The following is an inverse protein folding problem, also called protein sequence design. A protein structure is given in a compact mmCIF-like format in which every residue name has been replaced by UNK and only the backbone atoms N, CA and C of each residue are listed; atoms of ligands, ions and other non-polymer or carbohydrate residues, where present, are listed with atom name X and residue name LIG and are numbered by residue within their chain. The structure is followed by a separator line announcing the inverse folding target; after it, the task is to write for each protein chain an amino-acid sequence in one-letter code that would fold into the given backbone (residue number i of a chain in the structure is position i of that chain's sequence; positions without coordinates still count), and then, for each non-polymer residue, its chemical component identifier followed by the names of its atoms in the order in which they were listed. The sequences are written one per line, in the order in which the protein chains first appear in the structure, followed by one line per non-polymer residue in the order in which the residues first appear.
data_IF_018568656544
#
_entry.id   IF_018568656544
#
_cell.length_a   1.000
_cell.length_b   1.000
_cell.length_c   1.000
_cell.angle_alpha   90.00
_cell.angle_beta   90.00
_cell.angle_gamma   90.00
#
_symmetry.space_group_name_H-M   'P 1'
#
loop_
_entity.id
_entity.type
_entity.pdbx_description
1 polymer ?
#
# COMPACT_ATOMS: atom_id res chain seq x y z
N UNK A 1 -19.20 5.17 2.92
CA UNK A 1 -18.81 3.95 3.16
C UNK A 1 -16.64 3.86 3.42
N UNK A 2 -16.21 3.76 4.01
CA UNK A 2 -14.56 3.96 3.97
C UNK A 2 -14.07 2.68 3.88
N UNK A 3 -13.45 2.84 2.79
CA UNK A 3 -12.87 1.88 2.67
C UNK A 3 -11.98 1.10 3.82
N UNK A 4 -11.84 -0.40 3.50
CA UNK A 4 -10.94 -1.17 4.77
C UNK A 4 -9.52 -0.83 4.71
N UNK A 5 -9.06 0.14 5.05
CA UNK A 5 -8.15 0.62 5.07
C UNK A 5 -6.86 0.11 4.89
N UNK A 6 -6.56 -1.09 5.50
CA UNK A 6 -5.66 -2.10 4.73
C UNK A 6 -6.05 -1.88 3.04
N UNK A 7 -6.92 -2.61 2.36
CA UNK A 7 -7.17 -2.58 1.35
C UNK A 7 -7.18 -1.53 0.50
N UNK A 8 -7.60 -0.28 1.17
CA UNK A 8 -7.19 1.01 0.49
C UNK A 8 -5.89 1.08 0.21
N UNK A 9 -5.12 0.85 1.38
CA UNK A 9 -3.23 1.04 1.15
C UNK A 9 -3.08 0.03 0.10
N UNK A 10 -3.17 -1.05 -0.15
CA UNK A 10 -2.51 -2.35 -1.02
C UNK A 10 -3.39 -1.47 -2.35
N UNK A 11 -4.67 -1.36 -2.61
CA UNK A 11 -5.21 -0.46 -3.97
C UNK A 11 -3.86 0.47 -4.72
N UNK A 12 -3.87 1.25 -3.33
CA UNK A 12 -2.61 2.96 -3.82
C UNK A 12 -1.41 2.62 -4.35
N UNK A 13 -1.12 1.13 -3.37
CA UNK A 13 0.63 0.35 -3.41
C UNK A 13 0.57 -0.34 -5.27
N UNK A 14 -0.15 -0.78 -5.66
CA UNK A 14 -0.53 -0.94 -6.82
C UNK A 14 -0.45 -0.35 -7.86
N UNK A 15 -1.04 0.81 -7.82
CA UNK A 15 -1.14 2.07 -8.67
C UNK A 15 -0.02 2.68 -8.73
N UNK A 16 1.15 3.01 -7.64
CA UNK A 16 2.27 3.42 -7.84
C UNK A 16 3.12 1.74 -8.43
N UNK A 17 2.74 0.57 -8.24
CA UNK A 17 3.53 -0.15 -8.82
C UNK A 17 3.45 -0.11 -10.31
N UNK A 18 2.57 0.28 -11.06
CA UNK A 18 2.45 0.79 -12.47
C UNK A 18 3.55 1.94 -12.77
N UNK A 19 4.05 2.51 -11.99
CA UNK A 19 4.85 3.29 -12.61
C UNK A 19 6.89 3.16 -12.46
N UNK A 20 6.33 2.78 -10.68
CA UNK A 20 7.51 2.50 -10.34
C UNK A 20 8.01 1.58 -9.80
N UNK A 21 8.66 0.79 -9.97
CA UNK A 21 9.62 -0.31 -8.88
C UNK A 21 9.27 -0.40 -7.78
N UNK A 22 9.47 -1.41 -6.90
CA UNK A 22 8.76 -1.76 -5.90
C UNK A 22 9.88 -1.27 -4.61
N UNK A 23 11.24 -1.55 -5.39
CA UNK A 23 12.36 -1.35 -4.58
C UNK A 23 13.19 0.11 -4.56
N UNK A 24 12.48 0.96 -5.13
CA UNK A 24 12.42 2.21 -5.23
C UNK A 24 11.32 3.24 -4.72
N UNK A 25 9.77 2.11 -4.54
CA UNK A 25 8.91 2.89 -3.60
C UNK A 25 9.03 3.24 -2.09
N UNK A 26 8.44 4.65 -1.79
CA UNK A 26 8.90 4.02 -0.27
C UNK A 26 7.62 4.36 0.59
N UNK A 27 7.55 3.92 1.90
CA UNK A 27 6.45 4.47 2.73
C UNK A 27 5.88 5.69 2.32
N UNK A 28 6.74 6.71 2.00
CA UNK A 28 6.19 7.96 1.94
C UNK A 28 5.52 8.01 0.82
N UNK A 29 6.27 7.35 -0.75
CA UNK A 29 5.42 7.79 -1.40
C UNK A 29 3.81 7.00 -1.19
N UNK A 30 3.20 6.08 -0.63
CA UNK A 30 2.29 5.09 -0.39
C UNK A 30 1.24 6.08 0.47
N UNK A 31 2.19 6.56 1.52
CA UNK A 31 1.31 7.59 2.61
C UNK A 31 0.30 8.48 1.71
N UNK A 32 1.24 9.20 0.58
CA UNK A 32 1.00 10.19 0.02
C UNK A 32 -0.28 10.20 -0.99
N UNK A 33 -0.08 9.02 -1.41
CA UNK A 33 -0.60 8.44 -2.53
C UNK A 33 -2.76 8.06 -2.03
N UNK A 34 -1.96 7.58 -1.21
CA UNK A 34 -3.01 6.95 -0.12
C UNK A 34 -4.13 8.06 0.79
N UNK A 35 -3.50 9.41 1.06
CA UNK A 35 -3.82 10.85 1.74
C UNK A 35 -3.65 9.93 3.12
N UNK A 36 -2.84 9.68 3.94
CA UNK A 36 -2.60 9.24 5.27
C UNK A 36 -1.47 9.92 6.19
N UNK A 37 -1.27 9.96 7.10
CA UNK A 37 0.13 9.82 7.99
C UNK A 37 0.71 8.52 7.78
N UNK A 38 2.07 8.95 8.35
CA UNK A 38 2.93 7.35 8.28
C UNK A 38 2.75 6.66 9.59
N UNK A 39 2.20 7.67 10.70
CA UNK A 39 1.59 6.92 11.53
C UNK A 39 0.51 5.65 11.24
N UNK A 40 -0.69 6.24 10.35
CA UNK A 40 -1.45 4.98 10.04
C UNK A 40 -0.93 4.14 9.15
N UNK A 41 -0.29 3.97 8.31
CA UNK A 41 0.60 3.18 7.79
C UNK A 41 1.14 2.10 8.86
N UNK A 42 2.19 2.34 9.52
CA UNK A 42 2.70 1.61 10.58
C UNK A 42 2.15 1.28 11.87
N UNK A 43 0.42 1.18 11.62
CA UNK A 43 -0.56 0.60 12.30
C UNK A 43 -1.21 -0.39 11.75
N UNK A 44 -0.86 -0.52 10.64
CA UNK A 44 -1.10 -1.48 9.45
C UNK A 44 -0.56 -2.40 9.36
N UNK A 45 0.91 -2.05 8.72
CA UNK A 45 1.57 -2.43 8.34
C UNK A 45 3.51 -2.74 9.22
N UNK A 46 4.44 -3.30 9.33
CA UNK A 46 5.56 -3.16 9.45
C UNK A 46 6.25 -2.41 8.24
N UNK A 47 6.06 -2.89 7.59
CA UNK A 47 7.07 -2.57 6.23
C UNK A 47 6.19 -2.64 4.89
N UNK A 48 6.73 -1.90 4.07
CA UNK A 48 6.22 -2.15 2.39
C UNK A 48 6.11 -3.71 1.75
N UNK A 49 7.26 -4.69 2.59
CA UNK A 49 6.74 -5.81 2.14
C UNK A 49 5.46 -6.36 2.41
N UNK A 50 5.29 -5.89 3.75
CA UNK A 50 4.32 -6.66 4.45
C UNK A 50 3.10 -6.21 3.38
N UNK A 51 2.94 -4.82 2.94
CA UNK A 51 2.14 -4.70 2.41
C UNK A 51 1.61 -4.98 0.76
N UNK A 52 3.44 -5.62 0.62
CA UNK A 52 3.10 -6.04 -0.86
C UNK A 52 2.51 -7.11 -1.22
N UNK A 53 2.74 -7.86 0.12
CA UNK A 53 2.20 -9.31 0.59
C UNK A 53 0.97 -9.37 -0.09
N UNK A 54 0.44 -8.55 0.92
CA UNK A 54 -1.17 -8.08 1.02
C UNK A 54 -1.59 -7.92 -0.44
N UNK A 55 -0.86 -6.82 -1.11
CA UNK A 55 -1.35 -6.46 -2.75
C UNK A 55 -1.63 -7.34 -3.96
N UNK A 56 -0.37 -8.24 -3.44
CA UNK A 56 -0.24 -9.36 -4.02
C UNK A 56 -1.03 -10.92 -4.13
N UNK A 57 -1.43 -10.95 -2.79
CA UNK A 57 -2.85 -11.82 -2.30
C UNK A 57 -3.75 -11.17 -3.30
N UNK A 58 -4.06 -10.04 -2.87
CA UNK A 58 -5.42 -9.28 -3.53
C UNK A 58 -5.66 -9.62 -4.74
N UNK A 59 -4.50 -9.48 -5.49
CA UNK A 59 -4.66 -9.50 -7.03
C UNK A 59 -4.93 -10.89 -7.80
N UNK A 60 -4.04 -12.05 -6.91
CA UNK A 60 -4.37 -13.64 -7.13
C UNK A 60 -5.92 -14.08 -7.41
N UNK A 61 -6.56 -13.30 -6.54
CA UNK A 61 -7.70 -13.57 -6.27
C UNK A 61 -9.00 -12.54 -6.78
N UNK A 62 -8.60 -11.74 -7.71
CA UNK A 62 -9.90 -11.02 -8.53
C UNK A 62 -8.86 -11.33 -9.93
#
# INVERSE_FOLDING_TARGET
MKPNMKLWIAEQMKDLMKVKSIEKIGVTDICKTAEIERSTFYYHFEDKYELLNLTMIMHLFM
#
